data_IF_995590779219
#
_entry.id   IF_995590779219
#
_cell.length_a   1.000
_cell.length_b   1.000
_cell.length_c   1.000
_cell.angle_alpha   90.00
_cell.angle_beta   90.00
_cell.angle_gamma   90.00
#
_symmetry.space_group_name_H-M   'P 1'
#
loop_
_entity.id
_entity.type
_entity.pdbx_description
1 polymer ?
#
# COMPACT_ATOMS: atom_id res chain seq x y z
N UNK A 1 35.07 13.23 -17.04
CA UNK A 1 33.78 12.95 -17.00
C UNK A 1 33.12 12.65 -15.66
N UNK A 2 31.94 13.69 -15.54
CA UNK A 2 31.10 13.61 -14.00
C UNK A 2 30.68 12.09 -14.05
N UNK A 3 31.48 11.29 -13.15
CA UNK A 3 30.95 9.87 -12.49
C UNK A 3 29.52 9.87 -11.57
N UNK A 4 28.70 9.80 -12.62
CA UNK A 4 27.48 9.12 -12.26
C UNK A 4 27.46 8.35 -11.32
N UNK A 5 27.26 8.66 -9.85
CA UNK A 5 27.24 7.20 -9.07
C UNK A 5 25.62 6.38 -9.31
N UNK A 6 25.84 5.18 -9.81
CA UNK A 6 24.45 4.57 -10.03
C UNK A 6 23.77 4.86 -9.03
N UNK A 7 22.22 5.91 -9.62
CA UNK A 7 21.14 6.42 -8.86
C UNK A 7 20.72 4.95 -8.02
N UNK A 8 20.71 4.52 -6.23
CA UNK A 8 20.33 3.69 -5.61
C UNK A 8 18.76 3.03 -6.10
N UNK A 9 18.80 1.94 -7.18
CA UNK A 9 17.37 1.58 -7.50
C UNK A 9 16.75 1.22 -6.09
N UNK A 10 15.59 2.78 -5.46
CA UNK A 10 14.80 2.06 -4.75
C UNK A 10 13.85 1.01 -4.22
N UNK A 11 13.76 0.57 -3.67
CA UNK A 11 12.74 -0.92 -3.60
C UNK A 11 11.11 -0.37 -3.68
N UNK A 12 10.99 1.30 -3.45
CA UNK A 12 9.86 2.14 -3.29
C UNK A 12 9.72 3.03 -3.86
N UNK A 13 8.50 3.57 -4.02
CA UNK A 13 8.88 5.37 -4.21
C UNK A 13 7.17 5.60 -3.54
N UNK A 14 7.35 7.28 -3.39
CA UNK A 14 6.39 7.57 -3.20
C UNK A 14 5.44 8.49 -4.30
N UNK A 15 4.35 8.94 -4.45
CA UNK A 15 4.00 9.44 -5.59
C UNK A 15 3.35 10.86 -4.99
N UNK A 16 4.22 12.21 -5.14
CA UNK A 16 3.50 13.50 -4.62
C UNK A 16 2.33 13.91 -5.49
N UNK A 17 2.62 13.59 -6.72
CA UNK A 17 1.65 13.99 -7.70
C UNK A 17 0.80 13.24 -8.11
N UNK A 18 0.10 12.09 -7.10
CA UNK A 18 -0.95 11.28 -7.01
C UNK A 18 -1.99 12.19 -5.87
N UNK A 19 -1.11 13.35 -5.14
CA UNK A 19 -1.77 14.05 -4.06
C UNK A 19 -2.98 14.60 -4.59
N UNK A 20 -3.17 15.57 -5.71
CA UNK A 20 -4.64 15.95 -6.03
C UNK A 20 -5.84 15.28 -5.91
N UNK A 21 -5.38 14.20 -6.45
CA UNK A 21 -6.56 12.83 -6.61
C UNK A 21 -7.08 12.17 -5.43
N UNK A 22 -6.32 12.24 -4.19
CA UNK A 22 -6.46 12.13 -3.18
C UNK A 22 -7.44 12.81 -2.34
N UNK A 23 -6.59 14.07 -2.43
CA UNK A 23 -7.40 15.67 -1.75
C UNK A 23 -8.37 16.17 -1.87
N UNK A 24 -8.96 15.74 -3.70
CA UNK A 24 -10.71 15.85 -4.15
C UNK A 24 -11.52 14.71 -3.54
N UNK A 25 -10.73 13.86 -2.98
CA UNK A 25 -11.69 12.41 -3.09
C UNK A 25 -11.82 12.55 -0.95
N UNK A 26 -10.87 13.31 -0.03
CA UNK A 26 -10.83 13.74 1.12
C UNK A 26 -12.14 14.96 1.32
N UNK A 27 -11.87 16.02 0.30
CA UNK A 27 -12.71 17.26 0.66
C UNK A 27 -14.03 17.05 0.64
N UNK A 28 -14.78 16.08 -0.47
CA UNK A 28 -15.76 15.77 0.35
C UNK A 28 -16.36 15.45 1.64
N UNK A 29 -15.46 14.84 2.49
CA UNK A 29 -15.91 15.07 3.96
C UNK A 29 -15.51 15.37 4.96
N UNK A 30 -14.91 16.85 4.36
CA UNK A 30 -14.09 18.38 5.12
C UNK A 30 -12.56 17.72 5.97
N UNK A 31 -12.06 16.60 5.05
CA UNK A 31 -10.66 16.56 5.55
C UNK A 31 -9.73 16.89 4.63
N UNK A 32 -8.86 17.87 5.31
CA UNK A 32 -7.61 18.18 4.46
C UNK A 32 -6.15 17.80 5.04
N UNK A 33 -5.28 17.24 4.23
CA UNK A 33 -4.13 16.31 4.35
C UNK A 33 -3.35 17.32 3.51
N UNK A 34 -1.89 16.96 4.15
CA UNK A 34 -0.55 17.65 2.72
C UNK A 34 -0.05 15.96 2.70
N UNK A 35 0.71 16.29 1.71
CA UNK A 35 1.37 15.56 1.74
C UNK A 35 2.71 15.32 1.80
N UNK A 36 3.80 14.72 2.72
CA UNK A 36 4.62 14.31 3.39
C UNK A 36 5.80 13.81 2.49
N UNK A 37 6.39 14.66 2.13
CA UNK A 37 7.49 14.41 1.03
C UNK A 37 8.68 13.87 1.28
N UNK A 38 9.05 13.58 2.47
CA UNK A 38 10.26 12.78 3.39
C UNK A 38 10.10 11.40 3.64
N UNK A 39 10.95 10.22 3.35
CA UNK A 39 10.59 9.08 3.20
C UNK A 39 11.43 8.89 4.67
N UNK A 40 10.65 8.59 6.13
CA UNK A 40 11.41 8.81 7.37
C UNK A 40 10.08 8.07 8.04
N UNK A 41 10.70 7.31 8.82
CA UNK A 41 9.33 6.92 10.13
C UNK A 41 9.44 7.49 11.33
N UNK A 42 10.62 8.94 11.71
CA UNK A 42 10.58 9.13 12.39
C UNK A 42 9.11 10.00 12.88
N UNK A 43 8.60 10.27 14.13
CA UNK A 43 7.58 11.01 14.16
C UNK A 43 6.20 10.63 13.15
N UNK A 44 6.16 9.12 12.28
CA UNK A 44 4.99 8.22 12.10
C UNK A 44 4.53 8.11 13.35
N UNK A 45 2.76 8.70 13.20
CA UNK A 45 1.76 8.25 13.96
C UNK A 45 1.17 6.82 14.03
N UNK A 46 0.36 6.85 12.83
CA UNK A 46 0.07 5.68 12.31
C UNK A 46 0.93 5.20 11.33
N UNK A 47 0.57 3.62 10.38
CA UNK A 47 1.18 2.79 10.05
C UNK A 47 -0.04 1.93 9.42
N UNK A 48 -0.20 1.52 8.32
CA UNK A 48 -1.11 0.57 8.02
C UNK A 48 -0.85 0.36 6.16
N UNK A 49 -0.50 -1.18 6.61
CA UNK A 49 0.22 -1.64 5.26
C UNK A 49 -1.36 -1.97 4.19
N UNK A 50 -1.22 -2.14 2.52
CA UNK A 50 -2.02 -3.04 2.35
C UNK A 50 -1.93 -2.99 0.40
N UNK A 51 -2.75 -3.24 0.16
CA UNK A 51 -2.08 -3.71 -1.70
C UNK A 51 -3.60 -2.92 -2.46
N UNK A 52 -2.57 -2.68 -3.32
CA UNK A 52 -3.27 -1.39 -4.66
C UNK A 52 -3.37 -2.86 -5.77
N UNK A 53 -3.48 -2.21 -7.01
CA UNK A 53 -3.73 -2.31 -8.53
C UNK A 53 -2.65 -1.72 -8.95
N UNK A 54 -2.24 -1.88 -10.66
CA UNK A 54 -1.12 -1.29 -11.33
C UNK A 54 -0.67 -1.97 -11.95
N UNK A 55 -0.03 -1.90 -12.87
CA UNK A 55 0.67 -2.34 -14.08
C UNK A 55 2.52 -2.13 -13.93
N UNK A 56 3.07 -3.00 -14.45
CA UNK A 56 4.49 -2.57 -14.46
C UNK A 56 5.09 -2.96 -16.18
N UNK A 57 6.04 -2.40 -16.07
CA UNK A 57 6.81 -2.26 -17.39
C UNK A 57 8.36 -2.93 -17.35
N UNK A 58 9.21 -3.53 -17.75
CA UNK A 58 10.37 -3.78 -18.02
C UNK A 58 10.98 -2.65 -18.87
N UNK A 59 12.36 -2.13 -18.07
CA UNK A 59 12.87 -0.88 -18.42
C UNK A 59 13.93 -1.63 -18.91
N UNK A 60 14.45 -2.94 -18.99
CA UNK A 60 15.82 -3.74 -19.65
C UNK A 60 15.31 -3.92 -21.06
N UNK A 61 15.82 -3.12 -21.79
CA UNK A 61 15.86 -3.57 -23.48
C UNK A 61 16.03 -3.98 -24.18
N UNK A 62 17.10 -4.96 -22.77
CA UNK A 62 17.34 -6.58 -23.36
C UNK A 62 16.55 -7.16 -23.32
N UNK A 63 14.97 -7.47 -22.87
CA UNK A 63 14.25 -8.02 -22.44
C UNK A 63 12.79 -8.03 -23.28
N UNK A 64 12.67 -8.99 -23.56
CA UNK A 64 11.44 -9.32 -24.21
C UNK A 64 10.23 -9.26 -23.64
N UNK A 65 10.07 -9.01 -22.46
CA UNK A 65 8.85 -8.98 -21.44
C UNK A 65 8.27 -7.76 -21.84
N UNK A 66 7.13 -7.27 -22.01
CA UNK A 66 6.05 -6.65 -22.60
C UNK A 66 5.88 -5.78 -21.30
N UNK A 67 6.01 -6.10 -20.13
CA UNK A 67 5.22 -5.76 -18.54
C UNK A 67 4.14 -6.58 -17.91
N UNK A 68 3.64 -6.17 -16.54
CA UNK A 68 2.76 -7.11 -16.15
C UNK A 68 2.08 -6.51 -15.19
N UNK A 69 0.44 -7.09 -15.46
CA UNK A 69 -0.64 -6.18 -14.49
C UNK A 69 -0.32 -6.97 -12.90
N UNK A 70 -0.22 -6.17 -11.90
CA UNK A 70 -0.21 -6.97 -10.38
C UNK A 70 -1.71 -6.33 -9.71
N UNK A 71 -2.06 -7.31 -9.38
CA UNK A 71 -3.53 -7.13 -8.48
C UNK A 71 -3.20 -6.73 -7.15
N UNK A 72 -1.84 -6.87 -6.95
CA UNK A 72 -1.38 -6.64 -5.34
C UNK A 72 0.03 -6.44 -5.61
N UNK A 73 0.30 -4.52 -5.66
CA UNK A 73 1.34 -4.01 -5.60
C UNK A 73 1.14 -3.33 -3.71
N UNK A 74 2.35 -4.29 -3.01
CA UNK A 74 1.95 -3.32 -1.28
C UNK A 74 2.26 -2.13 -1.55
N UNK A 75 1.82 -1.64 -0.78
CA UNK A 75 1.69 -0.13 -0.15
C UNK A 75 1.60 0.14 1.22
N UNK A 76 2.43 0.63 1.84
CA UNK A 76 2.62 1.16 3.47
C UNK A 76 1.95 2.67 3.41
N UNK A 77 1.17 2.85 3.69
CA UNK A 77 -0.03 4.43 4.38
C UNK A 77 0.63 4.79 5.62
N UNK A 78 1.04 6.17 5.50
CA UNK A 78 1.85 6.21 6.86
C UNK A 78 0.86 7.96 7.39
N UNK A 79 0.71 8.47 8.36
CA UNK A 79 0.12 9.52 8.65
C UNK A 79 1.52 10.12 10.26
N UNK A 80 1.22 11.71 9.61
CA UNK A 80 2.37 12.27 10.36
C UNK A 80 1.38 13.08 11.16
N UNK A 81 1.61 14.22 12.10
CA UNK A 81 1.31 14.71 12.78
C UNK A 81 0.85 16.55 12.18
N UNK A 82 -0.40 16.93 12.61
CA UNK A 82 -0.50 18.34 11.52
C UNK A 82 -0.99 17.76 10.35
N UNK A 83 -1.96 16.59 10.27
CA UNK A 83 -2.65 16.25 8.95
C UNK A 83 -1.41 15.98 7.85
N UNK A 84 -0.61 15.02 7.76
CA UNK A 84 0.60 14.97 6.55
C UNK A 84 0.54 13.72 7.11
N UNK A 85 0.34 13.20 5.62
CA UNK A 85 0.78 11.40 4.99
C UNK A 85 1.29 11.45 3.93
N UNK A 86 2.22 10.07 4.01
CA UNK A 86 2.79 9.62 2.48
C UNK A 86 2.27 8.49 2.26
N UNK A 87 2.31 7.54 1.44
CA UNK A 87 2.56 6.39 1.12
C UNK A 87 3.91 5.67 0.38
N UNK A 88 4.37 4.87 0.55
CA UNK A 88 5.27 3.61 0.48
C UNK A 88 4.42 2.78 -0.68
N UNK A 89 5.14 3.36 -1.89
CA UNK A 89 4.77 1.83 -3.26
C UNK A 89 5.46 1.21 -3.47
N UNK A 90 5.78 -0.07 -3.22
CA UNK A 90 6.77 -1.40 -3.47
C UNK A 90 6.93 -1.72 -4.83
N UNK A 91 8.07 -1.74 -5.45
CA UNK A 91 8.23 -2.14 -6.61
C UNK A 91 8.43 -3.48 -7.04
N UNK A 92 8.51 -4.12 -7.70
CA UNK A 92 7.93 -5.29 -8.30
C UNK A 92 9.15 -5.93 -9.57
N UNK A 93 9.88 -7.04 -9.38
CA UNK A 93 10.97 -7.16 -10.54
C UNK A 93 10.52 -8.05 -11.47
N UNK A 94 10.64 -7.83 -12.76
CA UNK A 94 10.08 -8.74 -13.78
C UNK A 94 10.68 -10.18 -13.71
N UNK A 95 9.62 -10.93 -14.13
CA UNK A 95 10.26 -12.66 -14.19
C UNK A 95 11.14 -12.70 -14.78
N UNK A 96 11.63 -12.35 -16.15
CA UNK A 96 12.37 -13.00 -16.75
C UNK A 96 13.95 -12.66 -16.93
N UNK A 97 13.95 -11.23 -16.51
CA UNK A 97 14.88 -10.39 -16.55
C UNK A 97 15.98 -10.11 -15.04
N UNK A 98 14.93 -10.13 -14.05
CA UNK A 98 14.71 -9.91 -12.55
C UNK A 98 15.00 -8.22 -12.15
N UNK A 99 14.92 -7.57 -13.40
CA UNK A 99 15.47 -6.15 -13.13
C UNK A 99 13.93 -5.05 -12.63
N UNK A 100 14.30 -4.81 -11.74
CA UNK A 100 13.28 -3.86 -10.84
C UNK A 100 12.41 -2.82 -11.72
N UNK A 101 11.42 -2.73 -11.52
CA UNK A 101 10.17 -2.20 -12.24
C UNK A 101 9.34 -1.28 -10.85
N UNK A 102 9.24 -0.02 -11.59
CA UNK A 102 8.47 0.73 -10.40
C UNK A 102 6.54 0.74 -11.16
N UNK A 103 6.18 0.90 -10.60
CA UNK A 103 4.56 0.59 -10.51
C UNK A 103 4.21 1.65 -12.09
N UNK A 104 3.15 1.77 -12.81
CA UNK A 104 2.04 2.32 -12.85
C UNK A 104 0.46 2.13 -12.35
N UNK A 105 0.30 3.62 -11.42
CA UNK A 105 -1.00 3.15 -10.51
C UNK A 105 -2.31 3.76 -11.70
N UNK A 106 -3.27 3.24 -10.93
CA UNK A 106 -4.66 3.39 -11.24
C UNK A 106 -5.04 3.76 -9.99
N UNK A 107 -6.63 3.94 -10.31
CA UNK A 107 -7.13 4.73 -9.11
C UNK A 107 -7.45 4.29 -7.91
N UNK A 108 -7.24 2.45 -7.78
CA UNK A 108 -6.84 1.77 -6.50
C UNK A 108 -6.45 2.50 -5.60
N UNK A 109 -4.74 3.31 -6.16
CA UNK A 109 -3.91 4.17 -5.00
C UNK A 109 -4.74 5.04 -4.32
N UNK A 110 -5.39 5.92 -4.77
CA UNK A 110 -6.05 7.21 -4.49
C UNK A 110 -7.00 6.54 -2.88
N UNK A 111 -7.72 5.38 -3.63
CA UNK A 111 -9.04 4.58 -3.26
C UNK A 111 -8.87 4.10 -1.73
N UNK A 112 -7.76 3.50 -1.97
CA UNK A 112 -6.83 2.93 -0.61
C UNK A 112 -6.56 3.82 0.54
N UNK A 113 -5.40 5.19 -0.27
CA UNK A 113 -5.26 5.82 0.87
C UNK A 113 -6.01 7.16 1.27
N UNK A 114 -7.36 6.94 0.75
CA UNK A 114 -8.34 7.84 1.17
C UNK A 114 -9.45 7.21 2.55
N UNK A 115 -9.42 6.32 1.69
CA UNK A 115 -9.76 5.03 2.25
C UNK A 115 -9.42 4.90 4.22
N UNK A 116 -8.24 4.34 4.32
CA UNK A 116 -7.50 4.53 5.39
C UNK A 116 -7.55 5.97 5.95
N UNK A 117 -6.98 7.23 5.59
CA UNK A 117 -6.90 8.60 6.23
C UNK A 117 -8.59 8.83 6.53
N UNK A 118 -9.64 8.54 6.43
CA UNK A 118 -10.62 8.41 6.73
C UNK A 118 -11.19 7.88 8.22
N UNK A 119 -10.52 6.71 7.65
CA UNK A 119 -10.94 5.38 8.90
C UNK A 119 -9.97 5.83 10.07
N UNK A 120 -8.94 6.73 10.06
CA UNK A 120 -7.74 7.10 10.91
C UNK A 120 -8.35 8.46 11.59
N UNK A 121 -9.09 9.51 10.59
CA UNK A 121 -10.11 10.63 11.03
C UNK A 121 -11.67 10.13 11.65
N UNK A 122 -11.60 9.09 11.88
CA UNK A 122 -13.05 8.38 12.91
C UNK A 122 -14.02 8.72 11.93
N UNK A 123 -14.17 8.53 10.11
CA UNK A 123 -14.96 8.19 9.35
C UNK A 123 -15.72 7.06 9.54
N UNK A 124 -17.10 6.85 9.83
CA UNK A 124 -17.23 5.16 9.84
C UNK A 124 -17.06 4.74 8.22
N UNK A 125 -16.12 4.08 7.77
CA UNK A 125 -16.16 3.41 6.48
C UNK A 125 -16.84 2.19 6.68
N UNK A 126 -17.83 1.52 5.70
CA UNK A 126 -18.16 0.19 5.45
C UNK A 126 -16.50 -0.53 4.88
N UNK A 127 -16.84 -2.16 5.20
CA UNK A 127 -15.41 -3.14 4.73
C UNK A 127 -15.60 -2.49 3.58
N UNK A 128 -14.11 -2.39 2.79
CA UNK A 128 -14.06 -2.85 1.00
C UNK A 128 -14.59 -4.12 1.09
N UNK A 129 -15.52 -4.39 0.14
CA UNK A 129 -15.50 -5.88 -0.49
C UNK A 129 -14.62 -6.52 -1.22
N UNK A 130 -13.90 -6.92 -0.90
CA UNK A 130 -12.51 -7.55 -1.37
C UNK A 130 -12.41 -8.75 -2.27
N UNK A 131 -14.00 -8.80 -2.50
CA UNK A 131 -14.11 -9.66 -3.72
C UNK A 131 -13.17 -9.32 -5.05
N UNK A 132 -12.51 -9.42 -5.02
CA UNK A 132 -10.57 -8.83 -5.91
C UNK A 132 -11.02 -10.37 -7.02
N UNK A 133 -11.41 -10.10 -8.60
CA UNK A 133 -11.40 -10.85 -9.67
C UNK A 133 -10.26 -11.79 -9.08
N UNK A 134 -10.45 -13.34 -9.04
CA UNK A 134 -9.54 -13.93 -9.08
C UNK A 134 -8.59 -13.69 -10.27
N UNK A 135 -7.18 -13.52 -9.65
CA UNK A 135 -5.74 -13.30 -10.47
C UNK A 135 -4.84 -14.06 -10.55
N UNK A 136 -3.87 -13.55 -11.01
CA UNK A 136 -2.44 -15.04 -11.03
C UNK A 136 -2.24 -14.69 -9.34
N UNK A 137 -1.79 -15.81 -8.96
CA UNK A 137 -1.23 -16.32 -7.45
C UNK A 137 0.19 -14.87 -7.64
N UNK A 138 0.22 -14.34 -6.49
CA UNK A 138 1.30 -13.44 -6.02
C UNK A 138 2.81 -14.03 -6.00
N UNK A 139 3.57 -13.50 -6.45
CA UNK A 139 4.63 -14.16 -6.82
C UNK A 139 5.68 -13.38 -5.86
N UNK A 140 5.59 -13.68 -4.19
CA UNK A 140 6.46 -13.16 -3.22
C UNK A 140 7.89 -13.04 -4.10
N UNK A 141 8.44 -13.59 -4.42
CA UNK A 141 10.19 -13.56 -4.81
C UNK A 141 10.39 -12.50 -5.49
N UNK A 142 9.39 -11.87 -6.13
CA UNK A 142 9.77 -10.73 -6.93
C UNK A 142 8.98 -9.64 -6.01
N UNK A 143 8.34 -9.90 -5.14
CA UNK A 143 7.98 -8.35 -4.90
C UNK A 143 8.84 -7.67 -3.84
N UNK A 144 8.71 -6.23 -3.93
CA UNK A 144 9.95 -5.71 -3.00
C UNK A 144 9.23 -5.22 -1.64
N UNK A 145 7.67 -5.84 -1.60
CA UNK A 145 6.95 -5.49 -0.39
C UNK A 145 6.96 -6.63 0.42
N UNK A 146 6.88 -7.93 -0.06
CA UNK A 146 6.86 -8.89 0.23
C UNK A 146 8.34 -8.93 1.33
N UNK A 147 9.49 -9.04 0.31
CA UNK A 147 11.02 -9.03 0.83
C UNK A 147 11.11 -7.56 1.79
N UNK A 148 10.11 -6.94 2.02
CA UNK A 148 10.52 -6.11 3.25
C UNK A 148 9.38 -6.19 4.67
N UNK A 149 8.56 -7.68 4.19
CA UNK A 149 7.94 -8.08 5.16
C UNK A 149 6.22 -6.97 5.21
N UNK A 150 5.86 -6.25 4.41
CA UNK A 150 4.92 -5.29 4.26
C UNK A 150 3.80 -5.61 3.32
N UNK A 151 4.15 -6.90 2.56
CA UNK A 151 2.75 -6.92 1.68
C UNK A 151 2.13 -8.27 2.58
N UNK A 152 0.45 -7.71 2.78
CA UNK A 152 -0.55 -8.14 3.33
C UNK A 152 -0.84 -9.57 2.07
N UNK A 153 -0.51 -11.07 2.73
CA UNK A 153 -1.01 -12.01 1.96
C UNK A 153 -2.36 -12.25 2.14
N UNK A 154 -3.18 -12.62 0.93
CA UNK A 154 -4.24 -12.73 1.18
C UNK A 154 -4.66 -13.89 2.03
N UNK A 155 -4.39 -14.14 3.26
CA UNK A 155 -4.31 -15.68 3.94
C UNK A 155 -4.77 -15.16 5.22
N UNK A 156 -3.47 -14.23 5.37
CA UNK A 156 -3.41 -14.25 7.11
C UNK A 156 -4.44 -12.89 7.85
N UNK A 157 -5.54 -13.09 8.77
CA UNK A 157 -5.75 -12.40 9.45
C UNK A 157 -4.82 -12.38 10.92
N UNK A 158 -3.87 -11.01 10.04
CA UNK A 158 -3.21 -10.28 11.27
C UNK A 158 -4.40 -9.59 12.42
N UNK A 159 -5.11 -10.36 13.36
CA UNK A 159 -5.10 -8.89 14.09
C UNK A 159 -4.02 -8.80 15.31
N UNK A 160 -3.63 -7.35 14.50
CA UNK A 160 -2.83 -6.40 15.47
C UNK A 160 -3.67 -5.89 16.13
N UNK A 161 -3.22 -6.57 17.55
CA UNK A 161 -4.37 -6.19 18.74
C UNK A 161 -4.55 -4.54 18.75
N UNK A 162 -5.72 -4.16 18.19
CA UNK A 162 -6.74 -2.92 18.66
C UNK A 162 -6.69 -3.07 20.71
N UNK A 163 -5.96 -2.43 21.39
CA UNK A 163 -6.12 -2.36 23.05
C UNK A 163 -7.90 -1.51 23.10
N UNK A 164 -8.83 -2.37 22.96
CA UNK A 164 -10.20 -1.81 23.32
C UNK A 164 -11.43 -3.00 23.47
N UNK A 165 -11.53 -3.90 22.94
CA UNK A 165 -12.60 -4.82 22.57
C UNK A 165 -12.26 -5.95 23.42
N UNK A 166 -12.25 -6.00 25.20
CA UNK A 166 -12.75 -6.87 25.94
C UNK A 166 -14.08 -7.15 25.94
N UNK A 167 -14.93 -8.13 25.13
CA UNK A 167 -16.50 -8.81 24.77
C UNK A 167 -16.13 -9.67 26.16
N UNK A 168 -17.36 -9.32 26.71
CA UNK A 168 -17.15 -11.02 28.00
C UNK A 168 -17.45 -12.07 27.71
N UNK A 169 -16.80 -12.94 28.25
CA UNK A 169 -17.08 -14.33 27.78
C UNK A 169 -18.35 -14.95 28.55
N UNK A 170 -19.48 -15.43 27.08
CA UNK A 170 -20.98 -15.71 27.86
C UNK A 170 -20.23 -17.11 28.04
N UNK A 171 -20.33 -18.03 29.15
CA UNK A 171 -20.63 -19.07 29.87
C UNK A 171 -21.97 -19.50 29.32
N UNK A 172 -22.16 -20.49 28.69
CA UNK A 172 -23.73 -21.04 28.19
C UNK A 172 -23.50 -22.50 28.55
N UNK A 173 -23.85 -22.25 30.10
CA UNK A 173 -23.94 -23.46 30.46
C UNK A 173 -25.32 -24.35 30.18
N UNK A 174 -26.06 -25.67 29.74
CA UNK A 174 -26.99 -26.67 30.33
C UNK A 174 -26.62 -27.73 29.11
N UNK A 175 -26.66 -28.83 29.34
CA UNK A 175 -26.92 -29.68 30.59
C UNK A 175 -28.07 -30.16 30.00
N UNK A 176 -28.86 -31.28 29.54
CA UNK A 176 -29.47 -32.05 29.04
C UNK A 176 -28.92 -33.43 28.78
#
# INVERSE_FOLDING_TARGET
MPNKRPKRDHRWSMYSSLHDSVSRLLEKDNLYFEFHGTDNTTNCTKEYDTNIMGRFMCRNHACDSSGWSSKKIAITIRMYPGAKYNARVYHQRCKSCNSLSRPSLDDSYAERVVYRLKKWSGIQMSPLDYSGKKGPPHNSDLCEGCRAGHCIASGFKTYRNEPGNKRPFKNTARGG
#
